data_IF_745426247449
#
_entry.id   IF_745426247449
#
_cell.length_a   1.000
_cell.length_b   1.000
_cell.length_c   1.000
_cell.angle_alpha   90.00
_cell.angle_beta   90.00
_cell.angle_gamma   90.00
#
_symmetry.space_group_name_H-M   'P 1'
#
loop_
_entity.id
_entity.type
_entity.pdbx_description
1 polymer ?
#
# COMPACT_ATOMS: atom_id res chain seq x y z
N UNK A 1 9.59 4.88 14.62
CA UNK A 1 8.74 4.15 15.51
C UNK A 1 7.54 3.96 15.11
N UNK A 2 6.87 3.43 14.07
CA UNK A 2 5.67 3.97 13.45
C UNK A 2 4.54 2.78 14.53
N UNK A 3 3.64 4.09 15.20
CA UNK A 3 3.04 3.54 16.17
C UNK A 3 1.36 2.69 15.08
N UNK A 4 0.86 1.91 15.62
CA UNK A 4 -0.38 1.15 15.79
C UNK A 4 -1.46 2.05 15.29
N UNK A 5 -1.39 3.28 15.31
CA UNK A 5 -2.29 4.21 15.68
C UNK A 5 -2.07 4.68 13.70
N UNK A 6 -1.01 4.78 13.53
CA UNK A 6 -0.30 5.63 12.50
C UNK A 6 -0.91 4.57 11.16
N UNK A 7 -0.75 3.09 11.26
CA UNK A 7 -1.78 2.17 10.33
C UNK A 7 -3.19 2.00 10.18
N UNK A 8 -3.61 2.58 11.48
CA UNK A 8 -5.09 3.38 11.30
C UNK A 8 -5.60 4.17 10.35
N UNK A 9 -4.73 5.62 10.70
CA UNK A 9 -4.59 6.55 9.93
C UNK A 9 -4.08 6.37 8.32
N UNK A 10 -3.76 5.69 8.06
CA UNK A 10 -3.32 4.99 7.02
C UNK A 10 -4.25 4.41 5.98
N UNK A 11 -4.68 3.62 6.86
CA UNK A 11 -6.27 2.75 6.43
C UNK A 11 -7.77 3.73 6.46
N UNK A 12 -7.42 4.61 7.05
CA UNK A 12 -8.81 5.65 7.07
C UNK A 12 -8.29 6.67 6.09
N UNK A 13 -7.38 7.15 5.28
CA UNK A 13 -6.60 8.06 3.96
C UNK A 13 -7.61 7.06 3.00
N UNK A 14 -7.02 6.07 3.12
CA UNK A 14 -7.11 5.39 1.95
C UNK A 14 -8.41 5.20 1.27
N UNK A 15 -9.64 5.31 2.81
CA UNK A 15 -11.26 4.99 2.49
C UNK A 15 -11.41 5.97 1.23
N UNK A 16 -10.81 7.22 0.84
CA UNK A 16 -10.99 8.21 -0.66
C UNK A 16 -10.99 7.14 -1.90
N UNK A 17 -10.22 6.30 -1.42
CA UNK A 17 -10.72 5.61 -3.16
C UNK A 17 -11.59 4.43 -3.22
N UNK A 18 -12.34 4.11 -1.66
CA UNK A 18 -13.15 3.38 -2.03
C UNK A 18 -14.55 3.38 -3.11
N UNK A 19 -14.49 4.00 -3.52
CA UNK A 19 -15.39 4.94 -5.23
C UNK A 19 -14.74 4.73 -6.30
N UNK A 20 -13.32 4.43 -6.42
CA UNK A 20 -12.64 4.16 -7.39
C UNK A 20 -12.30 2.86 -7.86
N UNK A 21 -12.85 2.49 -9.49
CA UNK A 21 -12.71 1.46 -9.59
C UNK A 21 -11.46 0.59 -9.90
N UNK A 22 -11.07 -0.42 -9.34
CA UNK A 22 -9.69 -1.19 -9.46
C UNK A 22 -8.93 -1.09 -10.79
N UNK A 23 -9.62 -1.10 -12.56
CA UNK A 23 -8.86 -0.71 -13.17
C UNK A 23 -8.36 0.67 -13.62
N UNK A 24 -9.03 1.67 -12.87
CA UNK A 24 -8.38 2.91 -12.88
C UNK A 24 -7.63 3.37 -11.90
N UNK A 25 -7.13 2.77 -11.02
CA UNK A 25 -6.11 2.14 -9.96
C UNK A 25 -4.93 1.74 -10.58
N UNK A 26 -5.40 0.30 -11.48
CA UNK A 26 -4.25 -0.31 -12.35
C UNK A 26 -3.77 0.59 -13.14
N UNK A 27 -4.06 1.50 -13.88
CA UNK A 27 -3.95 2.72 -14.73
C UNK A 27 -3.07 3.37 -14.13
N UNK A 28 -3.38 4.00 -13.25
CA UNK A 28 -2.54 4.84 -12.28
C UNK A 28 -1.30 4.78 -11.85
N UNK A 29 -1.56 3.75 -11.30
CA UNK A 29 -0.18 3.05 -10.80
C UNK A 29 0.40 2.56 -11.67
N UNK A 30 0.40 2.05 -12.78
CA UNK A 30 1.23 1.18 -14.15
C UNK A 30 1.63 2.42 -14.59
N UNK A 31 1.39 2.95 -14.66
CA UNK A 31 1.51 4.45 -15.77
C UNK A 31 2.34 5.58 -14.93
N UNK A 32 1.99 5.87 -13.39
CA UNK A 32 2.70 7.04 -12.85
C UNK A 32 3.56 6.42 -11.42
N UNK A 33 3.67 5.24 -11.60
CA UNK A 33 4.54 4.52 -10.27
C UNK A 33 6.13 4.58 -11.08
N UNK A 34 6.46 5.26 -10.17
CA UNK A 34 7.98 5.74 -10.48
C UNK A 34 8.88 3.91 -10.66
N UNK A 35 8.28 2.86 -9.65
CA UNK A 35 8.58 1.88 -9.32
C UNK A 35 8.76 1.00 -10.46
N UNK A 36 8.06 1.36 -12.07
CA UNK A 36 7.61 0.93 -13.49
C UNK A 36 8.75 1.39 -14.06
N UNK A 37 9.57 3.12 -13.74
CA UNK A 37 10.26 3.66 -15.29
C UNK A 37 11.28 4.32 -14.50
N UNK A 38 11.70 4.55 -13.22
CA UNK A 38 12.51 5.39 -13.38
C UNK A 38 13.88 4.10 -12.32
N UNK A 39 13.27 3.00 -12.29
CA UNK A 39 14.54 2.16 -11.49
C UNK A 39 14.24 0.63 -12.32
N UNK A 40 16.05 0.05 -12.02
CA UNK A 40 15.90 -1.28 -12.51
C UNK A 40 15.43 -2.00 -11.79
N UNK A 41 14.47 -3.12 -11.46
CA UNK A 41 13.83 -3.91 -10.81
C UNK A 41 14.27 -5.07 -10.50
N UNK A 42 15.54 -5.09 -11.29
CA UNK A 42 16.54 -6.27 -11.43
C UNK A 42 18.00 -5.71 -9.85
N UNK A 43 17.95 -4.26 -9.97
CA UNK A 43 18.95 -3.83 -9.29
C UNK A 43 18.07 -3.38 -7.93
N UNK A 44 17.12 -3.76 -7.57
CA UNK A 44 16.36 -3.13 -6.33
C UNK A 44 16.76 -4.51 -5.33
N UNK A 45 16.97 -3.52 -3.89
CA UNK A 45 17.78 -4.43 -2.82
C UNK A 45 16.46 -5.32 -2.36
N UNK A 46 16.72 -6.52 -2.09
CA UNK A 46 15.66 -7.27 -1.38
C UNK A 46 15.51 -7.06 -0.12
N UNK A 47 14.24 -7.04 0.39
CA UNK A 47 13.98 -7.12 2.02
C UNK A 47 14.39 -7.74 2.87
N UNK A 48 15.38 -7.13 3.84
CA UNK A 48 16.19 -8.57 4.99
C UNK A 48 15.29 -9.33 5.87
N UNK A 49 13.95 -8.72 5.78
CA UNK A 49 12.88 -9.42 6.88
C UNK A 49 13.10 -8.53 8.32
N UNK A 50 14.04 -7.53 8.43
CA UNK A 50 14.20 -7.09 9.51
C UNK A 50 12.96 -5.32 9.74
N UNK A 51 12.04 -5.24 10.89
CA UNK A 51 11.48 -4.22 10.32
C UNK A 51 12.02 -2.72 9.95
N UNK A 52 13.01 -2.20 10.94
CA UNK A 52 13.23 -0.82 10.84
C UNK A 52 14.12 -1.13 9.56
N UNK A 53 15.30 -1.67 9.21
CA UNK A 53 16.07 -1.56 7.59
C UNK A 53 15.04 -1.67 6.37
N UNK A 54 13.89 -2.56 6.62
CA UNK A 54 13.00 -2.56 5.62
C UNK A 54 11.89 -1.63 5.23
N UNK A 55 11.83 -1.47 6.45
CA UNK A 55 11.10 0.50 6.53
C UNK A 55 11.73 1.63 5.56
N UNK A 56 12.92 1.71 6.27
CA UNK A 56 13.50 2.80 5.90
C UNK A 56 13.79 2.47 4.47
N UNK A 57 14.11 1.05 3.49
CA UNK A 57 14.45 0.63 1.95
C UNK A 57 13.10 1.04 1.58
N UNK A 58 11.92 0.89 1.96
CA UNK A 58 10.62 0.88 1.67
C UNK A 58 10.42 2.52 1.49
N UNK A 59 10.84 3.18 2.56
CA UNK A 59 10.39 4.78 2.52
C UNK A 59 10.99 5.15 1.11
N UNK A 60 12.52 5.33 1.27
CA UNK A 60 13.56 5.34 -0.36
C UNK A 60 13.05 5.10 -1.23
N UNK A 61 12.29 3.94 -1.54
CA UNK A 61 12.65 3.27 -3.01
C UNK A 61 11.06 3.82 -3.52
N UNK A 62 10.25 4.59 -2.56
CA UNK A 62 9.01 4.94 -2.85
C UNK A 62 9.19 6.54 -2.91
N UNK A 63 10.19 7.24 -2.23
CA UNK A 63 10.45 9.05 -2.11
C UNK A 63 9.87 9.55 -3.66
N UNK A 64 9.11 10.41 -3.21
CA UNK A 64 8.79 11.56 -4.77
C UNK A 64 7.71 10.44 -5.48
N UNK A 65 7.51 9.37 -4.84
CA UNK A 65 6.69 8.84 -6.30
C UNK A 65 5.01 9.64 -6.10
N UNK A 66 4.43 9.94 -6.87
CA UNK A 66 3.03 10.41 -6.56
C UNK A 66 2.15 9.79 -6.47
N UNK A 67 2.45 8.59 -6.66
CA UNK A 67 0.87 7.19 -6.59
C UNK A 67 1.23 6.38 -5.32
N UNK A 68 1.81 6.84 -4.20
CA UNK A 68 2.14 5.88 -3.02
C UNK A 68 0.64 5.05 -2.57
N UNK A 69 -0.28 6.59 -2.30
CA UNK A 69 -1.75 6.02 -1.82
C UNK A 69 -2.55 4.72 -2.63
N UNK A 70 -2.80 5.47 -3.99
CA UNK A 70 -3.13 4.36 -4.85
C UNK A 70 -2.26 3.04 -5.09
N UNK A 71 -1.22 2.89 -5.17
CA UNK A 71 -0.64 1.68 -5.26
C UNK A 71 -1.00 1.05 -3.97
N UNK A 72 -0.80 1.36 -3.01
CA UNK A 72 -1.28 0.76 -2.00
C UNK A 72 -2.79 0.19 -1.65
N UNK A 73 -3.69 0.84 -2.03
CA UNK A 73 -4.95 0.73 -2.36
C UNK A 73 -5.17 -0.28 -3.07
N UNK A 74 -4.69 -0.27 -4.48
CA UNK A 74 -4.99 -1.24 -5.28
C UNK A 74 -3.97 -2.57 -4.75
N UNK A 75 -3.32 -2.69 -3.74
CA UNK A 75 -2.07 -3.79 -3.39
C UNK A 75 -3.66 -4.31 -2.69
N UNK A 76 -3.60 -3.96 -1.23
CA UNK A 76 -4.25 -4.25 -0.54
C UNK A 76 -5.93 -4.97 -1.12
N UNK A 77 -6.35 -4.66 -2.46
CA UNK A 77 -7.88 -5.19 -3.06
C UNK A 77 -7.11 -6.38 -3.63
N UNK A 78 -6.27 -6.29 -4.60
CA UNK A 78 -6.00 -7.36 -5.36
C UNK A 78 -5.17 -8.82 -4.35
N UNK A 79 -4.45 -8.35 -3.60
CA UNK A 79 -3.16 -9.59 -3.01
C UNK A 79 -3.26 -9.61 -1.84
N UNK A 80 -3.34 -8.41 -1.05
CA UNK A 80 -3.72 -7.85 0.42
C UNK A 80 -2.10 -8.33 0.89
N UNK A 81 -2.12 -9.27 1.97
CA UNK A 81 -1.18 -9.45 2.76
C UNK A 81 -0.22 -10.28 2.14
N UNK A 82 -0.61 -11.04 1.23
CA UNK A 82 -0.06 -12.35 0.44
C UNK A 82 1.22 -12.27 -0.97
N UNK A 83 1.58 -10.34 -0.74
CA UNK A 83 2.38 -10.40 -1.86
C UNK A 83 3.55 -10.25 -1.23
N UNK A 84 4.83 -9.90 -1.76
CA UNK A 84 6.15 -9.93 -1.42
C UNK A 84 6.83 -8.34 -1.52
N UNK A 85 7.16 -7.82 -1.25
CA UNK A 85 8.22 -6.68 -1.19
C UNK A 85 7.48 -5.60 -1.03
N UNK A 86 8.32 -4.10 -1.15
CA UNK A 86 7.35 -2.73 -1.05
C UNK A 86 6.18 -2.49 -1.62
N UNK A 87 4.81 -2.13 -1.36
CA UNK A 87 4.67 -1.19 -1.78
C UNK A 87 3.49 0.09 -1.03
N UNK A 88 3.65 1.17 -1.37
CA UNK A 88 3.06 2.27 -1.26
C UNK A 88 4.03 2.84 0.10
N UNK A 89 5.04 2.67 -0.10
CA UNK A 89 6.01 2.99 1.19
C UNK A 89 6.18 1.92 2.28
N UNK A 90 5.56 0.90 1.94
CA UNK A 90 5.28 -0.16 3.18
C UNK A 90 6.28 -1.36 3.05
N UNK A 91 6.80 -2.01 3.67
CA UNK A 91 7.13 -3.19 3.57
C UNK A 91 6.52 -4.11 3.93
N UNK A 92 6.43 -5.18 4.03
CA UNK A 92 5.45 -6.45 4.16
C UNK A 92 4.95 -6.66 5.70
N UNK A 93 5.28 -6.19 6.63
CA UNK A 93 4.98 -6.43 7.97
C UNK A 93 4.46 -5.48 8.98
N UNK A 94 4.84 -3.79 8.08
CA UNK A 94 3.41 -2.95 7.56
C UNK A 94 2.23 -3.09 6.77
N UNK A 95 2.78 -3.60 5.67
CA UNK A 95 1.49 -3.61 5.14
C UNK A 95 0.30 -4.45 5.71
N UNK A 96 0.85 -5.74 6.26
CA UNK A 96 0.01 -6.84 6.89
C UNK A 96 -0.56 -5.55 8.23
N UNK A 97 -0.01 -4.89 8.63
CA UNK A 97 -0.73 -4.51 9.90
C UNK A 97 -1.96 -3.16 9.25
N UNK A 98 -1.54 -2.82 8.26
CA UNK A 98 -2.70 -1.82 7.74
C UNK A 98 -3.56 -2.36 6.92
N UNK A 99 -3.49 -3.95 6.17
CA UNK A 99 -4.59 -4.31 5.47
C UNK A 99 -5.64 -5.10 6.87
N UNK A 100 -5.55 -5.58 8.23
CA UNK A 100 -6.06 -5.57 9.05
C UNK A 100 -7.34 -4.70 9.25
N UNK A 101 -6.72 -3.32 9.60
CA UNK A 101 -7.37 -2.23 9.69
C UNK A 101 -7.96 -1.61 8.22
N UNK A 102 -7.43 -2.10 7.41
CA UNK A 102 -8.54 -1.79 6.25
C UNK A 102 -9.73 -2.81 6.04
N UNK A 103 -9.63 -4.01 5.88
CA UNK A 103 -10.57 -5.01 5.93
C UNK A 103 -11.80 -4.60 6.81
N UNK A 104 -11.54 -4.50 8.07
CA UNK A 104 -12.92 -4.10 9.10
C UNK A 104 -13.06 -2.33 8.67
N UNK A 105 -12.76 -1.57 7.81
CA UNK A 105 -13.23 -0.11 7.40
C UNK A 105 -14.21 -0.80 6.11
N UNK A 106 -13.63 -1.66 5.20
CA UNK A 106 -14.28 -1.65 4.13
C UNK A 106 -15.53 -3.02 4.08
N UNK A 107 -14.99 -4.13 5.32
CA UNK A 107 -16.75 -4.24 5.67
C UNK A 107 -17.61 -3.44 6.37
N UNK A 108 -17.11 -2.59 7.19
CA UNK A 108 -18.01 -1.82 7.75
C UNK A 108 -19.12 -1.05 6.73
N UNK A 109 -18.55 -0.57 5.87
CA UNK A 109 -19.16 0.09 4.06
C UNK A 109 -19.90 -0.54 4.15
N UNK A 110 -19.42 -1.90 3.56
CA UNK A 110 -20.43 -2.92 2.62
C UNK A 110 -21.50 -2.96 3.49
N UNK A 111 -21.67 -2.79 4.38
CA UNK A 111 -22.80 -2.95 5.49
C UNK A 111 -23.54 -1.85 5.63
N UNK A 112 -23.28 -0.78 5.42
CA UNK A 112 -24.42 0.09 5.10
C UNK A 112 -25.08 0.52 4.24
N UNK A 113 -24.76 -0.10 2.86
CA UNK A 113 -25.55 -0.21 2.00
C UNK A 113 -26.98 -0.59 1.28
N UNK A 114 -27.40 -1.04 2.60
CA UNK A 114 -28.64 -1.86 3.14
C UNK A 114 -30.07 -1.35 3.96
N UNK A 115 -29.66 0.09 4.11
CA UNK A 115 -31.07 0.86 4.61
C UNK A 115 -31.82 1.88 4.26
#
# INVERSE_FOLDING_TARGET
>A
MVSRDNFKEIAAYLDRYAVVPDDVLAEVVTRDGLCFWAFDRSEMPELSGEDDPDRELAARLCAGCPVMSECLELELRSAGAQTVGVWGALPESDRRAVYQAWRVRRAGRRGGEQR
#
